data_IF_777632767426
#
_entry.id   IF_777632767426
#
_cell.length_a   1.000
_cell.length_b   1.000
_cell.length_c   1.000
_cell.angle_alpha   90.00
_cell.angle_beta   90.00
_cell.angle_gamma   90.00
#
_symmetry.space_group_name_H-M   'P 1'
#
loop_
_entity.id
_entity.type
_entity.pdbx_description
1 polymer ?
#
# COMPACT_ATOMS: atom_id res chain seq x y z
N UNK A 1 29.65 20.01 58.14
CA UNK A 1 27.72 20.28 58.01
C UNK A 1 27.25 18.92 57.02
N UNK A 2 26.05 18.41 57.22
CA UNK A 2 25.88 17.22 56.43
C UNK A 2 24.89 17.53 55.49
N UNK A 3 24.64 16.28 54.55
CA UNK A 3 23.59 16.30 53.10
C UNK A 3 23.09 16.87 52.93
N UNK A 4 22.63 16.55 51.42
CA UNK A 4 22.85 15.34 50.84
C UNK A 4 22.08 15.46 48.79
N UNK A 5 22.90 14.69 47.74
CA UNK A 5 22.57 14.22 46.93
C UNK A 5 20.91 14.60 46.31
N UNK A 6 20.85 15.12 44.94
CA UNK A 6 19.72 15.87 44.20
C UNK A 6 20.28 14.98 43.04
N UNK A 7 20.14 12.90 42.71
CA UNK A 7 19.93 12.90 41.21
C UNK A 7 18.88 13.26 40.37
N UNK A 8 19.08 14.11 39.43
CA UNK A 8 18.37 14.38 38.00
C UNK A 8 18.16 13.62 36.89
N UNK A 9 17.76 12.71 37.05
CA UNK A 9 17.42 11.69 35.66
C UNK A 9 16.42 12.88 35.12
N UNK A 10 16.93 13.11 33.82
CA UNK A 10 16.40 13.70 32.29
C UNK A 10 16.11 12.08 31.75
N UNK A 11 15.18 11.65 32.41
CA UNK A 11 14.65 10.41 31.42
C UNK A 11 14.43 10.67 30.80
N UNK A 12 14.87 10.04 29.17
CA UNK A 12 14.66 10.32 28.02
C UNK A 12 13.26 9.65 27.31
N UNK A 13 12.32 10.74 26.81
CA UNK A 13 11.35 10.76 25.84
C UNK A 13 12.27 10.72 24.76
N UNK A 14 12.60 9.30 23.76
CA UNK A 14 12.87 8.99 22.57
C UNK A 14 11.16 8.38 22.35
N UNK A 15 10.45 9.24 21.73
CA UNK A 15 9.24 8.85 21.49
C UNK A 15 9.61 8.05 20.23
N UNK A 16 9.19 6.72 20.55
CA UNK A 16 9.46 5.75 19.25
C UNK A 16 8.51 6.05 18.31
N UNK A 17 8.96 6.94 17.06
CA UNK A 17 8.13 7.22 16.01
C UNK A 17 8.06 5.79 15.50
N UNK A 18 6.79 4.96 16.27
CA UNK A 18 6.80 3.90 15.08
C UNK A 18 6.90 4.02 13.52
N UNK A 19 7.45 2.61 13.46
CA UNK A 19 8.11 2.46 11.78
C UNK A 19 7.06 3.00 10.86
N UNK A 20 6.96 3.86 10.16
CA UNK A 20 6.06 3.79 8.86
C UNK A 20 6.79 2.49 8.22
N UNK A 21 6.35 1.57 8.12
CA UNK A 21 7.21 0.49 7.09
C UNK A 21 6.10 0.86 5.62
N UNK A 22 6.74 2.67 5.38
CA UNK A 22 6.26 2.61 3.72
C UNK A 22 6.72 1.31 2.85
N UNK A 23 6.40 -0.28 2.95
CA UNK A 23 6.68 -0.97 2.24
C UNK A 23 6.62 -0.24 0.95
N UNK A 24 7.34 0.57 0.12
CA UNK A 24 7.15 1.03 -0.94
C UNK A 24 7.61 -0.25 -2.01
N UNK A 25 6.82 -0.87 -2.51
CA UNK A 25 7.30 -2.04 -3.43
C UNK A 25 6.78 -1.18 -4.96
N UNK A 26 8.00 -1.91 -5.79
CA UNK A 26 7.46 -1.67 -7.77
C UNK A 26 8.11 -3.42 -8.08
N UNK A 27 7.28 -3.75 -8.79
CA UNK A 27 7.64 -5.05 -9.62
C UNK A 27 7.29 -5.03 -11.10
N UNK A 28 8.00 -5.44 -12.01
CA UNK A 28 7.95 -5.17 -13.31
C UNK A 28 7.73 -6.50 -14.05
N UNK A 29 7.29 -7.37 -14.97
CA UNK A 29 7.04 -8.28 -15.46
C UNK A 29 6.81 -8.50 -16.83
N UNK A 30 7.64 -9.52 -17.97
CA UNK A 30 6.75 -9.95 -18.84
C UNK A 30 6.69 -11.09 -19.65
N UNK A 31 6.10 -11.88 -20.14
CA UNK A 31 6.18 -12.57 -20.79
C UNK A 31 6.19 -12.63 -22.37
N UNK A 32 6.59 -14.01 -23.16
CA UNK A 32 6.65 -13.47 -24.43
C UNK A 32 6.46 -14.98 -24.68
N UNK A 33 5.28 -15.16 -25.46
CA UNK A 33 4.47 -16.34 -26.08
C UNK A 33 4.82 -16.14 -28.16
N UNK A 34 4.27 -16.69 -28.66
CA UNK A 34 3.81 -16.86 -30.01
C UNK A 34 2.93 -15.98 -30.53
N UNK A 35 2.24 -15.39 -29.84
CA UNK A 35 1.22 -14.25 -30.23
C UNK A 35 1.61 -13.11 -29.69
N UNK A 36 3.37 -12.58 -29.22
CA UNK A 36 3.64 -11.47 -28.92
C UNK A 36 3.95 -11.51 -27.23
N UNK A 37 4.32 -10.06 -26.76
CA UNK A 37 4.76 -9.85 -25.21
C UNK A 37 3.85 -9.29 -24.57
N UNK A 38 3.53 -9.93 -23.79
CA UNK A 38 2.76 -8.54 -22.70
C UNK A 38 3.54 -8.96 -21.35
N UNK A 39 3.22 -7.57 -20.96
CA UNK A 39 4.14 -6.68 -19.83
C UNK A 39 2.89 -6.29 -18.64
N UNK A 40 3.33 -6.26 -17.36
CA UNK A 40 2.91 -5.81 -16.13
C UNK A 40 3.77 -4.95 -15.46
N UNK A 41 3.45 -4.29 -14.73
CA UNK A 41 4.06 -3.21 -13.90
C UNK A 41 2.86 -2.68 -12.74
N UNK A 42 3.26 -2.68 -11.35
CA UNK A 42 3.02 -2.57 -10.22
C UNK A 42 3.33 -1.87 -9.36
N UNK A 43 3.07 -1.05 -8.62
CA UNK A 43 3.40 -0.11 -7.27
C UNK A 43 2.38 -0.29 -6.47
N UNK A 44 3.42 0.29 -5.35
CA UNK A 44 2.22 -0.02 -3.88
C UNK A 44 2.96 0.70 -3.08
N UNK A 45 1.81 0.24 -1.45
CA UNK A 45 2.97 0.78 -0.16
C UNK A 45 1.96 0.54 0.87
N UNK A 46 2.27 0.35 2.35
CA UNK A 46 1.25 0.04 3.46
C UNK A 46 1.90 1.26 4.14
N UNK A 47 1.11 1.96 4.82
CA UNK A 47 1.47 3.23 5.74
C UNK A 47 0.55 3.55 6.50
N UNK A 48 0.29 3.78 8.25
CA UNK A 48 -0.56 4.09 8.86
C UNK A 48 -1.99 3.49 8.97
N UNK A 49 -1.83 1.85 8.61
CA UNK A 49 -2.86 1.20 8.52
C UNK A 49 -3.61 1.69 7.24
N UNK A 50 -3.34 2.06 6.06
CA UNK A 50 -3.39 2.07 4.87
C UNK A 50 -2.39 1.19 3.92
N UNK A 51 -3.05 0.54 2.88
CA UNK A 51 -2.29 0.08 1.98
C UNK A 51 -2.66 0.24 0.71
N UNK A 52 -2.23 0.67 -0.65
CA UNK A 52 -2.23 1.09 -1.76
C UNK A 52 -1.46 0.54 -2.52
N UNK A 53 -2.46 0.15 -3.72
CA UNK A 53 -1.94 -0.50 -4.96
C UNK A 53 -2.19 -0.24 -6.25
N UNK A 54 -1.36 0.24 -7.04
CA UNK A 54 -1.80 0.44 -8.85
C UNK A 54 -0.96 -0.63 -9.27
N UNK A 55 -1.43 -0.51 -10.75
CA UNK A 55 -0.97 -1.89 -11.28
C UNK A 55 -1.19 -1.59 -12.84
N UNK A 56 -0.42 -1.73 -13.72
CA UNK A 56 -0.83 -1.57 -15.45
C UNK A 56 -0.29 -2.68 -16.22
N UNK A 57 -1.55 -3.25 -16.67
CA UNK A 57 -0.86 -4.54 -17.87
C UNK A 57 -0.91 -4.14 -19.51
N UNK A 58 -0.34 -4.74 -20.39
CA UNK A 58 -0.20 -4.59 -21.51
C UNK A 58 -0.26 -5.60 -22.24
N UNK A 59 -1.12 -6.02 -22.74
CA UNK A 59 -1.18 -7.25 -23.99
C UNK A 59 -0.48 -7.40 -24.86
N UNK A 60 0.07 -8.43 -25.87
CA UNK A 60 0.79 -8.36 -27.35
C UNK A 60 0.26 -7.11 -28.25
N UNK A 61 -1.08 -7.26 -28.14
CA UNK A 61 -1.15 -6.73 -29.40
C UNK A 61 -1.66 -5.04 -28.87
N UNK A 62 -0.79 -4.59 -27.97
CA UNK A 62 -1.37 -3.19 -27.27
C UNK A 62 -2.27 -2.92 -26.27
N UNK A 63 -3.58 -3.67 -26.26
CA UNK A 63 -4.34 -3.45 -25.28
C UNK A 63 -3.77 -3.34 -23.64
N UNK A 64 -4.03 -2.24 -23.16
CA UNK A 64 -3.47 -2.10 -21.66
C UNK A 64 -5.00 -2.13 -20.49
N UNK A 65 -5.20 -2.21 -19.33
CA UNK A 65 -5.69 -2.38 -18.27
C UNK A 65 -5.06 -1.59 -17.30
N UNK A 66 -5.85 -0.60 -16.44
CA UNK A 66 -5.12 -0.15 -15.01
C UNK A 66 -5.87 -0.56 -13.86
N UNK A 67 -5.25 -0.64 -13.01
CA UNK A 67 -6.31 -1.11 -11.47
C UNK A 67 -5.60 0.10 -10.50
N UNK A 68 -5.95 0.06 -9.83
CA UNK A 68 -5.90 1.14 -9.05
C UNK A 68 -6.67 1.02 -7.40
N UNK A 69 -6.21 1.08 -6.19
CA UNK A 69 -6.82 0.76 -5.41
C UNK A 69 -5.99 0.99 -3.98
N UNK A 70 -6.97 1.13 -2.69
CA UNK A 70 -6.64 1.36 -1.65
C UNK A 70 -7.37 0.33 0.06
N UNK A 71 -6.63 -0.11 0.88
CA UNK A 71 -7.56 -0.41 2.04
C UNK A 71 -6.62 0.26 3.47
N UNK A 72 -7.93 0.35 3.54
CA UNK A 72 -7.52 0.95 5.27
C UNK A 72 -8.15 0.06 6.10
N UNK A 73 -7.06 -0.20 7.07
CA UNK A 73 -8.00 -0.78 8.42
C UNK A 73 -7.72 -0.45 10.18
N UNK A 74 -8.62 -0.06 11.01
CA UNK A 74 -8.75 0.54 11.71
C UNK A 74 -8.56 -0.83 13.04
N UNK A 75 -6.97 -0.68 13.30
CA UNK A 75 -6.62 -1.42 14.18
C UNK A 75 -7.03 -1.52 15.90
N UNK A 76 -8.45 -0.28 15.75
CA UNK A 76 -9.05 0.01 17.02
C UNK A 76 -10.50 -1.19 17.08
N UNK A 77 -10.98 -1.21 16.20
CA UNK A 77 -12.44 -1.75 15.62
C UNK A 77 -11.93 -2.92 14.94
N UNK A 78 -11.01 -3.24 14.34
CA UNK A 78 -10.62 -4.60 13.57
C UNK A 78 -11.29 -4.68 12.41
N UNK A 79 -11.86 -3.39 11.73
CA UNK A 79 -12.66 -2.56 10.46
C UNK A 79 -11.67 -2.82 9.27
N UNK A 80 -11.84 -3.93 8.73
CA UNK A 80 -10.60 -3.04 7.29
C UNK A 80 -11.98 -2.44 6.35
N UNK A 81 -11.67 -1.06 5.71
CA UNK A 81 -12.65 -1.08 4.70
C UNK A 81 -11.52 -0.35 3.14
N UNK A 82 -12.32 -0.89 1.63
CA UNK A 82 -11.62 -0.71 0.56
C UNK A 82 -11.89 -0.63 -0.74
N UNK A 83 -11.20 -0.07 -1.39
CA UNK A 83 -11.68 -0.22 -3.04
C UNK A 83 -10.77 -0.29 -3.95
N UNK A 84 -11.66 -0.33 -5.22
CA UNK A 84 -10.48 -0.40 -6.18
C UNK A 84 -11.44 -0.14 -7.55
N UNK A 85 -10.66 0.61 -8.32
CA UNK A 85 -11.17 1.00 -9.68
C UNK A 85 -10.32 0.53 -11.10
N UNK A 86 -11.10 -0.60 -11.89
CA UNK A 86 -10.29 -0.95 -13.10
C UNK A 86 -10.77 -0.04 -14.39
N UNK A 87 -9.61 0.34 -15.21
CA UNK A 87 -9.73 1.12 -16.22
C UNK A 87 -9.58 0.13 -17.25
N UNK A 88 -10.34 -0.37 -18.27
CA UNK A 88 -9.83 -0.95 -19.70
C UNK A 88 -9.39 -0.20 -20.50
N UNK A 89 -8.86 -1.10 -21.59
CA UNK A 89 -8.52 -0.05 -22.45
C UNK A 89 -9.12 0.58 -24.05
N UNK A 90 -10.83 0.42 -23.72
CA UNK A 90 -11.60 0.95 -24.00
C UNK A 90 -12.24 2.13 -23.00
N UNK A 91 -11.50 2.23 -22.34
CA UNK A 91 -12.12 4.01 -21.76
C UNK A 91 -12.90 3.36 -20.74
N UNK A 92 -13.82 2.18 -20.43
CA UNK A 92 -14.59 1.85 -19.70
C UNK A 92 -13.70 1.66 -17.73
N UNK A 93 -14.32 1.96 -17.23
CA UNK A 93 -14.39 1.57 -15.83
C UNK A 93 -15.06 1.40 -14.78
N UNK A 94 -14.74 0.17 -13.84
CA UNK A 94 -15.55 -0.14 -13.02
C UNK A 94 -15.21 0.03 -11.72
N UNK A 95 -15.43 0.57 -10.68
CA UNK A 95 -15.26 1.05 -9.06
C UNK A 95 -15.83 -0.46 -8.25
N UNK A 96 -14.98 -0.49 -7.51
CA UNK A 96 -15.79 -1.81 -6.12
C UNK A 96 -15.39 -1.38 -5.29
N UNK A 97 -16.29 -1.23 -3.90
CA UNK A 97 -15.75 -0.90 -2.92
C UNK A 97 -16.34 -2.16 -1.60
N UNK A 98 -15.63 -2.32 -1.04
CA UNK A 98 -16.26 -3.58 0.27
C UNK A 98 -15.48 -2.87 1.48
N UNK A 99 -15.78 -3.52 2.97
CA UNK A 99 -15.75 -3.83 3.97
C UNK A 99 -15.90 -5.23 4.78
N UNK A 100 -14.88 -5.50 5.68
CA UNK A 100 -14.71 -6.71 6.34
C UNK A 100 -14.09 -6.22 7.37
N UNK A 101 -15.75 -7.17 9.07
CA UNK A 101 -15.17 -6.99 10.30
C UNK A 101 -14.61 -7.94 11.04
N UNK A 102 -14.18 -7.81 12.33
CA UNK A 102 -14.02 -9.05 12.78
C UNK A 102 -14.33 -8.83 14.23
#
# INVERSE_FOLDING_TARGET
MRKPIAAGLFAGILALLSVVEANAFTRNGSISTPRGTASVSASGGCGGGTCSRSVQRTGPYGGSFSRSGSVSCNATTGVCAGSSTVTGSNGGTVTRSGSISR
#
